data_IF_052659922202
#
_entry.id   IF_052659922202
#
_cell.length_a   1.000
_cell.length_b   1.000
_cell.length_c   1.000
_cell.angle_alpha   90.00
_cell.angle_beta   90.00
_cell.angle_gamma   90.00
#
_symmetry.space_group_name_H-M   'P 1'
#
loop_
_entity.id
_entity.type
_entity.pdbx_description
1 polymer ?
#
# COMPACT_ATOMS: atom_id res chain seq x y z
N UNK A 1 14.96 -26.53 9.21
CA UNK A 1 14.96 -26.67 8.01
C UNK A 1 13.89 -26.08 7.46
N UNK A 2 13.77 -24.68 7.16
CA UNK A 2 12.46 -23.87 6.02
C UNK A 2 13.69 -23.47 4.73
N UNK A 3 13.07 -23.77 3.67
CA UNK A 3 12.58 -22.03 3.13
C UNK A 3 11.65 -22.44 2.83
N UNK A 4 10.51 -21.10 2.84
CA UNK A 4 10.62 -19.88 2.20
C UNK A 4 9.32 -20.40 1.16
N UNK A 5 7.82 -19.87 2.00
CA UNK A 5 6.66 -20.35 0.70
C UNK A 5 6.25 -18.64 0.61
N UNK A 6 7.15 -17.87 -0.24
CA UNK A 6 6.21 -16.77 -0.88
C UNK A 6 5.39 -17.29 -2.02
N UNK A 7 4.11 -16.87 -1.37
CA UNK A 7 3.19 -17.08 -2.15
C UNK A 7 2.53 -15.54 -3.40
N UNK A 8 3.38 -15.64 -4.91
CA UNK A 8 3.53 -14.81 -5.38
C UNK A 8 2.56 -14.69 -6.27
N UNK A 9 0.90 -14.70 -5.80
CA UNK A 9 -0.42 -14.98 -6.34
C UNK A 9 -1.20 -13.85 -5.83
N UNK A 10 -1.35 -12.90 -6.83
CA UNK A 10 -1.91 -12.00 -7.02
C UNK A 10 -2.28 -10.61 -6.34
N UNK A 11 -1.09 -9.94 -6.00
CA UNK A 11 -0.84 -8.88 -5.75
C UNK A 11 -0.53 -7.93 -7.62
N UNK A 12 -1.38 -8.42 -8.05
CA UNK A 12 -0.70 -6.71 -9.32
C UNK A 12 -2.21 -7.55 -10.32
N UNK A 13 -2.87 -6.96 -10.53
CA UNK A 13 -3.75 -7.04 -12.19
C UNK A 13 -4.10 -5.84 -12.61
N UNK A 14 -2.99 -5.58 -13.67
CA UNK A 14 -3.01 -4.90 -14.49
C UNK A 14 -4.00 -4.24 -15.52
N UNK A 15 -5.00 -3.24 -15.99
CA UNK A 15 -5.86 -3.30 -16.62
C UNK A 15 -5.53 -1.55 -16.76
N UNK A 16 -5.53 -0.49 -17.93
CA UNK A 16 -5.75 0.67 -18.18
C UNK A 16 -7.26 1.19 -18.16
N UNK A 17 -7.96 1.52 -16.87
CA UNK A 17 -9.15 1.78 -16.39
C UNK A 17 -9.41 0.99 -15.42
N UNK A 18 -9.12 0.30 -14.62
CA UNK A 18 -9.22 -0.37 -13.11
C UNK A 18 -8.37 0.29 -12.06
N UNK A 19 -9.33 0.70 -11.05
CA UNK A 19 -8.26 1.08 -9.77
C UNK A 19 -7.82 0.00 -9.03
N UNK A 20 -6.55 -0.05 -8.91
CA UNK A 20 -6.15 -1.32 -8.22
C UNK A 20 -6.66 -1.65 -6.57
N UNK A 21 -7.50 -2.77 -6.33
CA UNK A 21 -7.45 -2.96 -5.04
C UNK A 21 -6.55 -3.40 -4.89
N UNK A 22 -5.59 -3.45 -3.13
CA UNK A 22 -4.92 -4.31 -3.11
C UNK A 22 -5.45 -5.27 -1.76
N UNK A 23 -5.11 -6.50 -1.34
CA UNK A 23 -5.65 -7.48 -0.73
C UNK A 23 -4.34 -7.65 0.28
N UNK A 24 -4.46 -7.84 1.74
CA UNK A 24 -3.66 -8.21 2.65
C UNK A 24 -4.17 -9.24 3.56
N UNK A 25 -3.14 -10.28 3.64
CA UNK A 25 -3.59 -11.26 4.53
C UNK A 25 -2.99 -10.92 5.52
N UNK A 26 -3.18 -11.44 6.84
CA UNK A 26 -3.01 -11.35 8.45
C UNK A 26 -1.46 -11.68 8.33
N UNK A 27 -1.05 -10.22 8.55
CA UNK A 27 0.99 -10.43 8.31
C UNK A 27 1.26 -9.60 7.40
N UNK A 28 0.30 -9.18 6.25
CA UNK A 28 0.70 -8.91 4.63
C UNK A 28 1.48 -7.79 5.00
N UNK A 29 2.81 -7.73 3.93
CA UNK A 29 3.20 -6.44 3.90
C UNK A 29 3.52 -5.50 2.74
N UNK A 30 2.96 -4.65 1.78
CA UNK A 30 3.48 -3.98 0.93
C UNK A 30 4.80 -3.44 1.60
N UNK A 31 6.15 -3.76 1.13
CA UNK A 31 7.21 -3.27 1.30
C UNK A 31 7.78 -1.91 1.16
N UNK A 32 8.64 -0.96 1.58
CA UNK A 32 8.91 0.18 1.30
C UNK A 32 9.08 0.24 0.64
N UNK A 33 8.50 1.35 -0.40
CA UNK A 33 8.68 1.22 -1.98
C UNK A 33 8.79 3.12 -1.97
N UNK A 34 8.40 3.27 -3.62
CA UNK A 34 8.42 4.51 -4.05
C UNK A 34 8.01 5.15 -5.21
N UNK A 35 7.01 5.62 -5.31
CA UNK A 35 6.48 6.22 -6.49
C UNK A 35 7.26 7.58 -7.27
N UNK A 36 8.05 7.45 -8.22
CA UNK A 36 9.08 9.11 -8.60
C UNK A 36 8.55 10.17 -9.20
N UNK A 37 7.29 9.66 -9.75
CA UNK A 37 6.49 10.72 -10.82
C UNK A 37 4.71 11.04 -9.73
N UNK A 38 4.24 10.28 -8.91
CA UNK A 38 3.20 10.16 -8.38
C UNK A 38 2.74 10.27 -7.11
N UNK A 39 1.72 10.99 -6.56
CA UNK A 39 0.96 11.00 -5.42
C UNK A 39 0.26 9.64 -5.08
N UNK A 40 0.60 8.83 -4.08
CA UNK A 40 -0.58 7.78 -3.95
C UNK A 40 -1.66 8.27 -3.22
N UNK A 41 -2.85 8.09 -2.89
CA UNK A 41 -3.96 7.41 -1.76
C UNK A 41 -4.70 6.68 -1.84
N UNK A 42 -4.70 5.67 -0.68
CA UNK A 42 -5.10 4.86 -0.23
C UNK A 42 -6.76 4.83 0.65
N UNK A 43 -7.49 4.21 0.06
CA UNK A 43 -8.85 4.07 1.16
C UNK A 43 -9.40 2.52 1.79
N UNK A 44 -9.53 2.19 3.06
CA UNK A 44 -9.80 1.20 3.24
C UNK A 44 -11.02 0.63 3.21
N UNK A 45 -11.28 -0.15 2.55
CA UNK A 45 -11.91 -0.81 2.25
C UNK A 45 -12.68 -1.56 3.19
N UNK A 46 -11.62 -2.69 3.75
CA UNK A 46 -11.88 -3.95 4.72
C UNK A 46 -10.82 -3.59 5.51
N UNK A 47 -11.11 -4.32 6.76
CA UNK A 47 -10.00 -3.87 7.29
C UNK A 47 -9.25 -2.67 8.49
N UNK A 48 -7.98 -3.28 8.59
CA UNK A 48 -7.27 -2.27 8.96
C UNK A 48 -5.54 -2.52 8.52
N UNK A 49 -4.80 -1.25 8.69
CA UNK A 49 -3.24 -1.34 8.40
C UNK A 49 -2.56 -0.21 8.86
N UNK A 50 -1.48 -0.63 9.15
CA UNK A 50 -0.01 0.40 9.55
C UNK A 50 0.08 0.76 8.22
N UNK A 51 0.11 2.45 8.79
CA UNK A 51 0.57 2.64 7.21
C UNK A 51 1.80 4.07 7.74
N UNK A 52 2.48 4.38 6.44
CA UNK A 52 3.41 5.29 6.91
C UNK A 52 4.44 6.11 5.75
N UNK A 53 4.86 7.04 5.95
CA UNK A 53 5.96 7.15 5.25
C UNK A 53 7.06 7.91 5.62
N UNK A 54 8.17 8.06 5.25
CA UNK A 54 9.19 8.96 5.63
C UNK A 54 9.76 10.33 4.26
N UNK A 55 9.99 11.50 5.85
CA UNK A 55 10.18 12.92 4.97
C UNK A 55 11.28 12.41 4.62
N UNK A 56 11.88 13.68 4.08
CA UNK A 56 13.04 14.51 3.44
C UNK A 56 14.04 14.76 4.74
N UNK A 57 13.44 14.81 5.83
CA UNK A 57 14.63 15.11 6.89
C UNK A 57 14.01 13.68 7.41
N UNK A 58 14.28 12.34 7.20
CA UNK A 58 14.31 11.04 8.03
C UNK A 58 13.26 11.01 8.85
N UNK A 59 12.29 11.62 9.10
CA UNK A 59 10.68 11.58 10.14
C UNK A 59 10.10 10.25 9.51
N UNK A 60 9.46 9.42 10.53
CA UNK A 60 8.54 9.03 10.43
C UNK A 60 7.21 9.45 10.54
N UNK A 61 6.16 9.84 9.82
CA UNK A 61 4.75 9.85 9.78
C UNK A 61 4.09 8.33 9.52
N UNK A 62 3.68 7.99 10.53
CA UNK A 62 2.82 6.72 10.65
C UNK A 62 1.50 7.21 10.87
N UNK A 63 0.57 6.25 10.69
CA UNK A 63 -1.02 5.91 11.19
C UNK A 63 -1.57 4.67 11.02
N UNK A 64 -2.44 4.25 11.89
CA UNK A 64 -3.08 2.96 12.31
C UNK A 64 -4.62 3.69 11.09
N UNK A 65 -4.64 2.86 10.42
CA UNK A 65 -6.20 3.25 10.01
C UNK A 65 -6.76 2.06 9.66
N UNK A 66 -7.81 2.56 9.40
CA UNK A 66 -9.54 1.45 9.97
C UNK A 66 -10.09 1.38 8.54
N UNK A 67 -11.26 0.65 7.69
CA UNK A 67 -12.01 0.65 7.20
C UNK A 67 -12.77 2.41 6.77
N UNK A 68 -13.14 2.68 5.85
CA UNK A 68 -13.64 4.15 5.63
C UNK A 68 -12.42 5.49 5.88
N UNK A 69 -11.47 5.12 6.03
CA UNK A 69 -10.60 6.17 6.68
C UNK A 69 -9.67 6.05 5.00
N UNK A 70 -8.96 7.02 4.86
CA UNK A 70 -7.98 7.64 3.73
C UNK A 70 -6.64 7.85 4.44
N UNK A 71 -5.59 7.32 3.33
CA UNK A 71 -3.86 8.26 3.81
C UNK A 71 -3.53 8.79 2.71
N UNK A 72 -2.52 9.81 2.18
CA UNK A 72 -2.14 10.33 0.92
C UNK A 72 -0.54 9.65 1.57
N UNK A 73 -0.18 9.64 0.56
CA UNK A 73 1.73 9.29 0.75
C UNK A 73 1.92 10.40 -0.58
N UNK A 74 2.92 11.18 -0.20
CA UNK A 74 3.47 12.31 -0.86
C UNK A 74 4.59 11.61 -1.77
N UNK A 75 4.27 12.08 -3.30
CA UNK A 75 5.34 12.18 -4.15
C UNK A 75 6.42 11.66 -4.13
N UNK A 76 7.46 10.56 -4.47
CA UNK A 76 9.01 10.70 -4.36
C UNK A 76 9.34 9.87 -2.92
N UNK A 77 8.53 9.87 -1.99
CA UNK A 77 8.54 9.63 -0.76
C UNK A 77 8.27 8.02 -0.27
N UNK A 78 9.35 7.33 0.18
CA UNK A 78 9.55 6.07 0.94
C UNK A 78 8.18 5.54 1.79
N UNK A 79 7.40 5.14 1.48
CA UNK A 79 5.94 4.33 2.01
C UNK A 79 6.11 3.16 2.64
N UNK A 80 5.28 2.30 3.09
CA UNK A 80 4.76 1.43 3.46
C UNK A 80 3.10 1.02 3.58
N UNK A 81 2.44 -0.34 3.47
CA UNK A 81 1.41 -0.28 4.32
C UNK A 81 1.54 -1.93 5.12
N UNK A 82 0.92 -2.05 6.11
CA UNK A 82 0.94 -3.90 6.77
C UNK A 82 0.36 -3.64 7.69
N UNK A 83 -0.65 -5.00 7.38
CA UNK A 83 -1.80 -5.56 7.91
C UNK A 83 -0.99 -6.47 9.17
N UNK A 84 -0.95 -5.44 10.44
CA UNK A 84 -0.62 -6.36 11.67
C UNK A 84 -1.59 -6.95 12.48
N UNK A 85 -2.84 -6.65 11.91
CA UNK A 85 -4.04 -7.69 12.48
C UNK A 85 -4.00 -9.34 12.25
N UNK A 86 -5.25 -9.67 12.51
CA UNK A 86 -5.49 -11.15 12.50
C UNK A 86 -6.64 -11.91 11.23
N UNK A 87 -7.26 -10.10 11.06
CA UNK A 87 -7.80 -10.50 9.88
C UNK A 87 -7.44 -10.13 8.83
N UNK A 88 -7.88 -10.35 7.47
CA UNK A 88 -7.38 -9.77 6.30
C UNK A 88 -7.85 -8.24 6.33
N UNK A 89 -7.14 -7.64 5.49
CA UNK A 89 -7.26 -6.22 5.03
C UNK A 89 -7.48 -6.01 3.39
N UNK A 90 -8.27 -5.01 2.98
CA UNK A 90 -8.40 -4.69 1.81
C UNK A 90 -8.50 -3.08 1.33
N UNK A 91 -7.69 -2.28 0.34
CA UNK A 91 -7.64 -0.95 0.34
C UNK A 91 -8.18 -1.03 -1.41
N UNK A 92 -8.38 0.38 -1.42
CA UNK A 92 -8.41 0.87 -3.10
C UNK A 92 -7.25 1.92 -3.20
N UNK A 93 -6.20 2.11 -4.15
CA UNK A 93 -5.42 2.87 -4.70
C UNK A 93 -6.01 4.37 -5.63
N UNK A 94 -4.87 4.68 -5.54
CA UNK A 94 -5.59 6.18 -6.20
C UNK A 94 -4.24 6.81 -6.93
N UNK A 95 -4.08 7.05 -7.99
CA UNK A 95 -2.90 8.13 -8.43
C UNK A 95 -2.67 9.50 -8.90
N UNK A 96 -2.35 10.59 -9.14
CA UNK A 96 -2.58 11.22 -9.71
C UNK A 96 -1.80 11.46 -11.24
N UNK A 97 -1.32 10.32 -11.43
CA UNK A 97 -0.45 10.24 -12.79
C UNK A 97 -1.26 8.79 -13.45
N UNK A 98 -1.13 8.88 -14.87
CA UNK A 98 -1.98 7.98 -15.66
C UNK A 98 -1.44 6.63 -15.58
N UNK A 99 0.14 7.13 -15.97
CA UNK A 99 1.51 5.82 -16.07
C UNK A 99 1.82 5.59 -14.69
N UNK A 100 1.03 5.68 -13.59
CA UNK A 100 1.96 5.06 -12.22
C UNK A 100 1.58 3.44 -11.98
N UNK A 101 2.23 2.37 -12.43
CA UNK A 101 2.22 1.12 -12.66
C UNK A 101 3.76 0.63 -13.58
N UNK A 102 4.21 1.38 -14.06
CA UNK A 102 5.23 1.50 -14.90
C UNK A 102 6.50 1.75 -14.36
N UNK A 103 6.99 0.83 -14.12
CA UNK A 103 8.67 0.91 -14.10
C UNK A 103 9.23 -0.68 -14.19
#
# INVERSE_FOLDING_TARGET
MSPLNFDLSNGLEDLCGKRPTTNYASGGINPPHTHPCDTEMIFVLEGALDVGFITTSNVLVSKYIVKGEVFPFPRGLVHFQQNNGDVPAATISAFNNQLSGHN
#
